data_IF_566686339679
#
_entry.id   IF_566686339679
#
_cell.length_a   1.000
_cell.length_b   1.000
_cell.length_c   1.000
_cell.angle_alpha   90.00
_cell.angle_beta   90.00
_cell.angle_gamma   90.00
#
_symmetry.space_group_name_H-M   'P 1'
#
loop_
_entity.id
_entity.type
_entity.pdbx_description
1 polymer ?
#
# COMPACT_ATOMS: atom_id res chain seq x y z
N UNK A 1 -0.75 -3.33 -27.95
CA UNK A 1 -2.19 -4.94 -26.52
C UNK A 1 -1.07 -4.50 -25.49
N UNK A 2 -1.80 -3.74 -24.52
CA UNK A 2 -1.14 -4.03 -22.97
C UNK A 2 -1.21 -5.22 -22.37
N UNK A 3 -0.21 -5.64 -22.15
CA UNK A 3 -0.06 -6.45 -21.07
C UNK A 3 -0.82 -6.13 -19.73
N UNK A 4 -1.72 -6.96 -19.59
CA UNK A 4 -2.62 -6.62 -18.59
C UNK A 4 -1.17 -7.79 -16.91
N UNK A 5 -0.68 -6.28 -16.34
CA UNK A 5 0.23 -6.80 -15.02
C UNK A 5 -0.35 -7.67 -14.59
N UNK A 6 -0.55 -9.01 -14.59
CA UNK A 6 -0.83 -9.79 -13.53
C UNK A 6 -0.08 -9.67 -12.02
N UNK A 7 -0.51 -9.09 -11.06
CA UNK A 7 0.23 -8.78 -9.83
C UNK A 7 -0.01 -10.36 -9.24
N UNK A 8 1.24 -10.80 -8.09
CA UNK A 8 0.96 -11.75 -7.36
C UNK A 8 -0.23 -11.35 -6.36
N UNK A 9 -0.74 -12.54 -5.69
CA UNK A 9 -2.09 -12.96 -5.36
C UNK A 9 -1.62 -12.02 -3.73
N UNK A 10 -0.72 -12.33 -3.27
CA UNK A 10 -0.02 -11.32 -2.04
C UNK A 10 -0.11 -9.83 -2.20
N UNK A 11 0.38 -9.77 -3.34
CA UNK A 11 0.48 -8.21 -3.47
C UNK A 11 -0.95 -7.49 -3.93
N UNK A 12 -1.93 -8.01 -4.49
CA UNK A 12 -3.39 -7.59 -4.34
C UNK A 12 -4.02 -7.77 -3.36
N UNK A 13 -3.72 -8.66 -2.47
CA UNK A 13 -4.54 -9.08 -1.16
C UNK A 13 -4.22 -7.49 -0.45
N UNK A 14 -2.66 -7.76 0.14
CA UNK A 14 -2.19 -6.68 1.01
C UNK A 14 -2.36 -5.18 0.32
N UNK A 15 -2.39 -4.72 -0.86
CA UNK A 15 -2.72 -3.43 -1.36
C UNK A 15 -4.56 -3.11 -1.35
N UNK A 16 -5.25 -4.18 -1.31
CA UNK A 16 -7.19 -3.91 -0.85
C UNK A 16 -6.78 -3.66 0.15
N UNK A 17 -5.95 -4.31 1.02
CA UNK A 17 -6.32 -4.38 3.04
C UNK A 17 -5.93 -2.79 3.33
N UNK A 18 -4.51 -2.13 2.39
CA UNK A 18 -3.99 -1.23 2.84
C UNK A 18 -5.32 -0.06 2.62
N UNK A 19 -5.64 -0.27 1.49
CA UNK A 19 -6.87 0.64 0.84
C UNK A 19 -8.27 0.75 1.61
N UNK A 20 -8.40 -0.39 2.16
CA UNK A 20 -9.44 -0.29 3.09
C UNK A 20 -9.05 0.25 4.34
N UNK A 21 -8.20 0.03 4.86
CA UNK A 21 -7.48 1.00 5.76
C UNK A 21 -7.62 2.01 5.55
N UNK A 22 -6.60 2.85 5.33
CA UNK A 22 -6.85 4.25 4.18
C UNK A 22 -8.32 5.04 4.01
N UNK A 23 -9.22 4.40 4.02
CA UNK A 23 -10.68 4.98 3.46
C UNK A 23 -10.34 5.44 2.57
N UNK A 24 -9.69 5.33 1.27
CA UNK A 24 -8.93 5.92 0.19
C UNK A 24 -10.32 7.04 -0.14
N UNK A 25 -9.91 8.18 -0.34
CA UNK A 25 -11.13 8.79 -1.15
C UNK A 25 -10.89 9.12 -2.47
N UNK A 26 -11.86 8.78 -3.58
CA UNK A 26 -12.15 8.86 -5.26
C UNK A 26 -11.58 9.38 -5.43
N UNK A 27 -12.00 10.99 -5.05
CA UNK A 27 -11.38 12.32 -6.11
C UNK A 27 -9.69 12.13 -6.13
N UNK A 28 -9.25 11.77 -5.11
CA UNK A 28 -7.40 11.92 -5.14
C UNK A 28 -7.31 10.20 -6.49
N UNK A 29 -7.86 9.68 -6.87
CA UNK A 29 -7.86 8.80 -7.13
C UNK A 29 -6.36 7.97 -6.49
N UNK A 30 -5.84 7.82 -5.13
CA UNK A 30 -4.61 7.39 -4.31
C UNK A 30 -5.68 6.30 -3.79
N UNK A 31 -5.48 4.90 -3.89
CA UNK A 31 -5.90 3.60 -3.20
C UNK A 31 -5.18 3.68 -1.75
N UNK A 32 -4.14 4.01 -1.48
CA UNK A 32 -3.30 3.94 0.02
C UNK A 32 -2.52 5.47 0.03
N UNK A 33 -3.11 6.62 -0.04
CA UNK A 33 -2.61 7.43 0.45
C UNK A 33 -1.13 7.81 0.06
N UNK A 34 -0.56 7.26 -1.01
CA UNK A 34 0.87 7.17 -1.09
C UNK A 34 1.25 9.01 -1.62
N UNK A 35 2.60 9.07 -1.31
CA UNK A 35 3.35 10.17 -1.43
C UNK A 35 4.73 9.78 -2.73
N UNK A 36 4.71 8.78 -2.95
CA UNK A 36 5.34 8.30 -4.02
C UNK A 36 4.78 7.75 -5.32
N UNK A 37 4.66 8.49 -6.67
CA UNK A 37 3.82 7.84 -7.59
C UNK A 37 4.81 6.96 -8.36
N UNK A 38 5.56 6.32 -8.06
CA UNK A 38 6.43 4.56 -8.79
C UNK A 38 6.43 4.83 -10.23
N UNK A 39 6.68 5.80 -10.88
CA UNK A 39 6.80 6.37 -12.39
C UNK A 39 5.07 6.46 -13.24
N UNK A 40 4.38 6.26 -12.40
CA UNK A 40 2.55 6.86 -12.79
C UNK A 40 2.75 8.37 -12.72
N UNK A 41 1.59 8.86 -13.38
CA UNK A 41 1.30 9.61 -13.61
C UNK A 41 0.44 10.82 -12.75
N UNK A 42 0.22 12.04 -11.86
CA UNK A 42 -0.15 12.54 -10.95
C UNK A 42 -0.49 14.07 -11.62
N UNK A 43 -1.33 14.38 -10.94
CA UNK A 43 -1.63 16.27 -11.21
C UNK A 43 -1.27 16.86 -10.36
N UNK A 44 -0.99 16.36 -9.22
CA UNK A 44 -0.37 17.31 -8.00
C UNK A 44 -0.78 16.58 -6.38
N UNK A 45 -0.55 17.46 -5.77
CA UNK A 45 -0.81 16.98 -4.03
C UNK A 45 -2.06 17.21 -3.66
N UNK A 46 -2.74 16.40 -3.08
CA UNK A 46 -4.10 16.32 -2.20
C UNK A 46 -4.07 16.90 -0.76
N UNK A 47 -2.57 16.76 -0.07
CA UNK A 47 -2.33 17.38 1.39
C UNK A 47 -1.46 17.45 1.66
N UNK A 48 -0.95 18.46 2.96
CA UNK A 48 0.20 19.21 3.66
C UNK A 48 1.26 18.31 3.60
N UNK A 49 0.74 16.67 3.94
CA UNK A 49 1.42 15.56 3.94
C UNK A 49 2.25 15.09 3.21
N UNK A 50 1.65 15.39 1.88
CA UNK A 50 2.30 15.22 0.32
C UNK A 50 1.87 13.97 -0.42
N UNK A 51 0.57 13.83 0.22
CA UNK A 51 -0.46 12.96 -0.73
C UNK A 51 -0.54 13.21 -1.63
N UNK A 52 -0.32 11.99 -3.20
CA UNK A 52 -0.54 12.72 -4.61
C UNK A 52 -2.12 12.36 -4.91
N UNK A 53 -2.20 12.81 -6.03
CA UNK A 53 -3.69 12.47 -6.99
C UNK A 53 -2.87 11.95 -8.26
N UNK A 54 -3.66 11.13 -8.39
CA UNK A 54 -3.30 10.33 -9.76
C UNK A 54 -4.28 10.79 -10.71
N UNK A 55 -3.82 10.81 -12.05
CA UNK A 55 -4.74 11.08 -12.92
C UNK A 55 -5.81 10.50 -13.46
N UNK A 56 -5.48 9.11 -13.16
CA UNK A 56 -6.00 8.14 -13.40
C UNK A 56 -6.40 6.83 -12.58
N UNK A 57 -7.82 6.77 -11.47
CA UNK A 57 -7.72 5.35 -10.91
C UNK A 57 -6.76 4.43 -10.78
N UNK A 58 -6.77 3.68 -12.02
CA UNK A 58 -5.98 2.56 -12.29
C UNK A 58 -4.56 3.34 -11.85
N UNK A 59 -3.96 4.38 -12.35
CA UNK A 59 -2.50 4.72 -12.00
C UNK A 59 -2.17 4.39 -10.48
N UNK A 60 -2.96 4.93 -9.77
CA UNK A 60 -2.98 4.84 -8.25
C UNK A 60 -2.99 3.64 -7.50
N UNK A 61 -3.52 2.66 -8.32
CA UNK A 61 -3.81 0.97 -8.03
C UNK A 61 -2.63 0.52 -8.21
N UNK A 62 -1.47 0.69 -9.51
CA UNK A 62 -0.27 0.09 -10.14
C UNK A 62 0.22 1.03 -9.42
N UNK A 63 0.38 1.81 -9.00
CA UNK A 63 1.64 2.65 -8.16
C UNK A 63 1.19 2.14 -6.44
N UNK A 64 0.27 1.46 -5.86
CA UNK A 64 0.44 0.59 -4.71
C UNK A 64 0.94 -0.44 -4.75
N UNK A 65 0.47 -1.35 -5.64
CA UNK A 65 0.57 -2.82 -6.21
C UNK A 65 2.21 -3.17 -6.49
N UNK A 66 2.68 -1.81 -6.90
CA UNK A 66 4.08 -1.52 -6.84
C UNK A 66 4.95 -1.49 -5.40
N UNK A 67 4.61 -0.44 -4.89
CA UNK A 67 5.22 -0.09 -3.17
C UNK A 67 4.62 -1.44 -3.03
N UNK A 68 3.79 -2.26 -2.47
CA UNK A 68 3.50 -3.28 -2.20
C UNK A 68 4.14 -4.93 -2.28
N UNK A 69 4.37 -4.67 -3.85
CA UNK A 69 5.43 -5.36 -4.71
C UNK A 69 7.11 -5.53 -3.97
N UNK A 70 7.66 -3.98 -3.60
CA UNK A 70 8.60 -3.69 -3.07
C UNK A 70 8.91 -4.43 -1.48
N UNK A 71 7.93 -3.94 -1.17
CA UNK A 71 7.37 -4.55 0.65
C UNK A 71 7.97 -6.09 0.70
N UNK A 72 6.66 -7.04 0.41
CA UNK A 72 7.06 -8.23 -0.06
C UNK A 72 8.09 -8.56 -0.88
N UNK A 73 9.05 -8.39 -1.69
CA UNK A 73 10.08 -8.89 -2.37
C UNK A 73 11.30 -8.54 -1.85
N UNK A 74 11.42 -7.52 -0.48
CA UNK A 74 12.39 -7.18 0.55
C UNK A 74 13.34 -6.58 -0.51
N UNK A 75 12.76 -5.62 -1.69
CA UNK A 75 13.64 -4.99 -2.09
C UNK A 75 13.01 -3.48 -1.82
N UNK A 76 12.27 -3.20 -0.98
CA UNK A 76 12.17 -1.39 -0.24
C UNK A 76 13.08 -0.71 0.81
N UNK A 77 13.34 -0.06 0.70
CA UNK A 77 14.14 0.63 1.25
C UNK A 77 13.52 1.14 2.77
N UNK A 78 12.72 1.00 2.74
CA UNK A 78 11.62 1.52 4.16
C UNK A 78 11.46 0.19 4.97
N UNK A 79 10.75 -0.70 4.27
CA UNK A 79 10.06 -1.78 4.71
C UNK A 79 11.25 -2.95 5.03
N UNK A 80 10.97 -3.71 6.02
CA UNK A 80 11.76 -5.39 5.69
C UNK A 80 10.73 -6.22 6.02
N UNK A 81 11.29 -7.53 4.99
CA UNK A 81 10.41 -8.91 5.50
C UNK A 81 10.26 -9.61 6.61
N UNK A 82 11.06 -8.95 7.57
CA UNK A 82 10.91 -9.29 9.59
C UNK A 82 10.21 -8.06 9.64
N UNK A 83 9.80 -7.13 9.28
CA UNK A 83 8.62 -6.24 9.87
C UNK A 83 7.15 -6.91 10.25
N UNK A 84 6.44 -6.57 11.17
CA UNK A 84 4.97 -7.32 11.81
C UNK A 84 4.00 -5.82 10.81
N UNK A 85 3.03 -6.64 10.69
CA UNK A 85 1.92 -5.29 10.44
C UNK A 85 1.50 -4.10 11.12
N UNK A 86 1.86 -4.26 12.28
CA UNK A 86 2.04 -3.61 13.53
C UNK A 86 3.20 -2.69 13.16
N UNK A 87 4.40 -2.58 12.73
CA UNK A 87 5.56 -2.39 12.31
C UNK A 87 5.78 -1.60 11.21
N UNK A 88 4.80 -2.28 10.13
CA UNK A 88 4.26 -1.20 8.79
C UNK A 88 3.54 -0.24 9.43
N UNK A 89 2.72 -0.53 9.94
CA UNK A 89 1.59 0.66 10.52
C UNK A 89 2.54 1.97 10.99
N UNK A 90 3.31 1.65 11.79
CA UNK A 90 4.24 3.17 12.71
C UNK A 90 4.65 3.20 11.69
N UNK A 91 5.52 3.16 9.94
CA UNK A 91 6.13 3.74 8.91
C UNK A 91 5.11 4.08 8.12
N UNK A 92 4.16 3.87 7.99
CA UNK A 92 2.75 3.58 6.61
C UNK A 92 2.41 4.88 7.43
N UNK A 93 1.32 5.22 8.02
CA UNK A 93 0.87 5.93 8.76
C UNK A 93 0.89 6.67 9.48
N UNK A 94 2.43 6.79 9.84
CA UNK A 94 3.41 7.55 11.42
C UNK A 94 2.62 7.42 12.80
N UNK A 95 2.39 6.09 12.67
CA UNK A 95 2.19 5.63 14.04
C UNK A 95 0.25 5.14 14.66
N UNK A 96 -0.31 5.65 13.42
CA UNK A 96 -1.48 5.11 13.75
C UNK A 96 -1.86 3.81 13.86
N UNK A 97 -1.79 3.31 15.09
CA UNK A 97 -2.38 1.86 15.67
C UNK A 97 -3.71 1.46 15.08
N UNK A 98 -4.25 1.79 14.70
CA UNK A 98 -5.83 1.70 13.70
C UNK A 98 -5.89 0.68 12.68
N UNK A 99 -4.35 1.67 12.17
CA UNK A 99 -4.14 1.09 10.62
C UNK A 99 -3.60 -0.46 10.52
N UNK A 100 -3.05 -0.87 11.50
CA UNK A 100 -2.09 -1.96 11.56
C UNK A 100 -3.13 -3.02 11.99
N UNK A 101 -4.17 -2.83 12.78
CA UNK A 101 -5.88 -3.67 12.91
C UNK A 101 -6.65 -4.08 11.87
N UNK A 102 -7.04 -2.40 11.26
CA UNK A 102 -7.77 -2.97 10.08
C UNK A 102 -7.28 -3.32 8.87
N UNK A 103 -5.77 -3.40 8.88
CA UNK A 103 -5.30 -4.47 7.62
C UNK A 103 -4.98 -5.83 7.97
N UNK A 104 -4.42 -5.65 9.34
CA UNK A 104 -5.04 -7.65 10.21
C UNK A 104 -5.84 -7.83 10.08
N UNK A 105 -7.27 -7.41 10.27
CA UNK A 105 -8.47 -7.73 10.19
C UNK A 105 -8.94 -8.01 9.11
N UNK A 106 -8.77 -6.94 8.14
CA UNK A 106 -9.01 -7.46 6.42
C UNK A 106 -8.25 -8.88 5.95
N UNK A 107 -6.99 -8.92 6.67
CA UNK A 107 -6.45 -9.98 5.80
C UNK A 107 -6.71 -11.53 6.88
N UNK A 108 -7.40 -11.23 8.14
CA UNK A 108 -7.36 -12.18 8.73
C UNK A 108 -6.48 -13.29 9.47
N UNK A 109 -5.49 -12.35 9.77
CA UNK A 109 -4.25 -12.31 10.43
C UNK A 109 -3.76 -11.43 11.32
N UNK A 110 -3.02 -12.05 12.76
CA UNK A 110 -2.75 -11.59 13.57
C UNK A 110 -1.73 -9.95 13.29
N UNK A 111 -1.45 -8.68 13.72
CA UNK A 111 -0.63 -7.59 13.48
C UNK A 111 0.67 -8.26 13.94
N UNK A 112 0.87 -9.03 14.60
CA UNK A 112 2.72 -9.86 14.37
C UNK A 112 2.79 -10.49 13.34
N UNK A 113 1.73 -10.35 12.47
CA UNK A 113 2.25 -11.65 11.17
C UNK A 113 3.00 -10.13 10.46
N UNK A 114 4.48 -11.04 10.01
CA UNK A 114 4.94 -10.53 9.14
C UNK A 114 5.13 -10.23 7.51
N UNK A 115 6.09 -8.89 6.99
CA UNK A 115 5.55 -9.26 5.06
C UNK A 115 5.98 -10.49 4.69
N UNK A 116 6.71 -11.28 5.60
CA UNK A 116 7.72 -12.22 4.53
C UNK A 116 6.37 -13.30 5.21
N UNK A 117 5.27 -13.45 6.08
CA UNK A 117 4.70 -14.67 6.26
C UNK A 117 3.22 -14.31 5.26
N UNK A 118 3.44 -12.90 5.11
CA UNK A 118 2.11 -12.65 4.01
C UNK A 118 2.96 -12.38 2.54
N UNK A 119 4.28 -12.86 1.92
CA UNK A 119 4.50 -13.04 0.94
C UNK A 119 4.28 -14.58 0.15
N UNK A 120 4.11 -15.86 1.26
CA UNK A 120 3.69 -16.68 -0.07
C UNK A 120 2.34 -16.77 0.00
#
# INVERSE_FOLDING_TARGET
MSSMNFWPNPVVRLATAISVAEGSNPDWHNPGDLTYAHGHATTGVANKEGVLIFVRPQDGWEALYHEVGLMLSGRSHIYKLTDTLEQVGLKYSGGDTNWSKNVAAYLGVPESTTLQQLSV
#
